data_IF_185505790139
#
_entry.id   IF_185505790139
#
_cell.length_a   1.000
_cell.length_b   1.000
_cell.length_c   1.000
_cell.angle_alpha   90.00
_cell.angle_beta   90.00
_cell.angle_gamma   90.00
#
_symmetry.space_group_name_H-M   'P 1'
#
loop_
_entity.id
_entity.type
_entity.pdbx_description
1 polymer ?
#
# COMPACT_ATOMS: atom_id res chain seq x y z
N UNK A 1 1.80 -45.37 -61.23
CA UNK A 1 2.16 -45.02 -59.65
C UNK A 1 1.59 -43.94 -59.58
N UNK A 2 0.49 -43.38 -59.09
CA UNK A 2 0.06 -41.95 -58.75
C UNK A 2 0.29 -41.36 -57.47
N UNK A 3 1.07 -40.02 -57.93
CA UNK A 3 1.75 -39.26 -57.18
C UNK A 3 0.73 -38.14 -56.40
N UNK A 4 0.01 -38.60 -55.23
CA UNK A 4 -1.02 -37.39 -54.38
C UNK A 4 -0.01 -36.26 -54.30
N UNK A 5 -0.68 -34.97 -54.69
CA UNK A 5 -0.32 -33.21 -54.37
C UNK A 5 -0.75 -33.53 -52.70
N UNK A 6 0.19 -33.16 -51.86
CA UNK A 6 -0.53 -32.11 -50.44
C UNK A 6 -0.27 -31.39 -50.71
N UNK A 7 -1.84 -30.91 -50.00
CA UNK A 7 -2.07 -29.37 -50.40
C UNK A 7 -1.63 -29.05 -48.86
N UNK A 8 -0.24 -28.03 -48.59
CA UNK A 8 -0.59 -28.08 -46.58
C UNK A 8 -1.33 -26.51 -46.61
N UNK A 9 -1.92 -26.30 -45.93
CA UNK A 9 -2.93 -25.03 -45.99
C UNK A 9 -2.09 -24.41 -44.35
N UNK A 10 -1.23 -23.65 -44.32
CA UNK A 10 -1.25 -23.23 -43.65
C UNK A 10 -2.34 -22.00 -42.63
N UNK A 11 -2.75 -22.15 -41.84
CA UNK A 11 -3.75 -21.41 -40.79
C UNK A 11 -2.92 -20.24 -40.09
N UNK A 12 -2.70 -19.00 -40.49
CA UNK A 12 -2.65 -17.89 -40.06
C UNK A 12 -3.35 -18.00 -38.70
N UNK A 13 -3.04 -17.71 -37.56
CA UNK A 13 -3.88 -17.28 -36.70
C UNK A 13 -2.87 -16.36 -36.09
N UNK A 14 -3.90 -14.71 -36.42
CA UNK A 14 -3.41 -13.99 -36.16
C UNK A 14 -3.65 -13.49 -33.91
N UNK A 15 -3.01 -13.65 -33.37
CA UNK A 15 -2.99 -13.28 -32.05
C UNK A 15 -2.88 -11.66 -32.47
N UNK A 16 -4.12 -11.49 -31.48
CA UNK A 16 -4.52 -9.77 -31.45
C UNK A 16 -3.94 -9.73 -30.04
N UNK A 17 -3.12 -9.82 -29.30
CA UNK A 17 -2.77 -8.73 -28.22
C UNK A 17 -3.36 -7.87 -28.11
N UNK A 18 -3.98 -8.06 -27.00
CA UNK A 18 -4.67 -7.43 -26.21
C UNK A 18 -3.75 -6.63 -25.34
N UNK A 19 -2.95 -5.30 -25.94
CA UNK A 19 -2.07 -4.72 -24.73
C UNK A 19 -2.98 -3.63 -23.79
N UNK A 20 -2.42 -4.45 -22.44
CA UNK A 20 -3.33 -3.99 -21.09
C UNK A 20 -2.58 -2.30 -21.63
N UNK A 21 -2.86 -1.62 -21.34
CA UNK A 21 -2.15 -0.06 -21.57
C UNK A 21 -2.50 -0.12 -20.19
N UNK A 22 -0.80 -0.13 -19.77
CA UNK A 22 -0.41 0.32 -18.53
C UNK A 22 -1.14 1.70 -18.30
N UNK A 23 -2.07 1.82 -16.98
CA UNK A 23 -2.43 3.10 -16.67
C UNK A 23 -1.41 4.21 -16.72
N UNK A 24 -1.81 4.96 -17.27
CA UNK A 24 -0.41 5.85 -17.61
C UNK A 24 -0.43 7.12 -16.29
N UNK A 25 0.48 6.92 -15.63
CA UNK A 25 0.43 8.27 -14.38
C UNK A 25 0.40 9.45 -14.87
N UNK A 26 -0.18 10.08 -14.56
CA UNK A 26 -0.42 12.17 -15.01
C UNK A 26 0.30 12.51 -14.45
N UNK A 27 1.01 13.72 -14.96
CA UNK A 27 2.09 14.44 -14.30
C UNK A 27 1.50 14.86 -12.83
N UNK A 28 0.32 15.19 -12.76
CA UNK A 28 -0.67 16.12 -12.04
C UNK A 28 -1.45 14.71 -10.70
N UNK A 29 -1.05 13.41 -11.11
CA UNK A 29 -1.42 12.29 -9.77
C UNK A 29 -0.54 12.33 -8.94
N UNK A 30 -0.49 11.80 -7.96
CA UNK A 30 0.05 11.09 -6.73
C UNK A 30 -0.20 9.49 -6.08
N UNK A 31 0.58 9.24 -7.13
CA UNK A 31 0.32 7.42 -7.32
C UNK A 31 0.50 6.55 -5.90
N UNK A 32 1.42 7.40 -5.04
CA UNK A 32 2.01 6.60 -4.22
C UNK A 32 2.39 7.31 -2.38
N UNK A 33 2.22 7.14 -1.73
CA UNK A 33 2.25 7.42 -0.62
C UNK A 33 3.06 8.80 -0.16
N UNK A 34 4.86 8.46 -1.08
CA UNK A 34 5.38 9.79 -1.22
C UNK A 34 5.87 10.09 -3.39
N UNK A 35 4.81 10.18 -3.62
CA UNK A 35 4.58 10.43 -4.65
C UNK A 35 5.80 9.31 -5.56
N UNK A 36 6.59 9.25 -5.96
CA UNK A 36 7.54 8.32 -6.49
C UNK A 36 7.73 7.02 -5.48
N UNK A 37 8.46 6.38 -5.75
CA UNK A 37 9.10 5.09 -5.40
C UNK A 37 10.53 5.62 -4.80
N UNK A 38 11.16 6.72 -5.19
CA UNK A 38 12.19 6.69 -4.53
C UNK A 38 11.81 8.14 -3.71
N UNK A 39 10.81 8.37 -3.27
CA UNK A 39 10.37 8.90 -2.16
C UNK A 39 10.70 10.18 -1.85
N UNK A 40 10.86 10.97 -3.28
CA UNK A 40 10.90 12.62 -3.43
C UNK A 40 10.17 13.52 -2.56
N UNK A 41 8.78 13.09 -3.12
CA UNK A 41 7.56 13.49 -2.78
C UNK A 41 7.86 15.13 -3.33
N UNK A 42 8.10 15.69 -4.42
CA UNK A 42 8.75 16.12 -5.02
C UNK A 42 7.42 16.54 -6.27
N UNK A 43 6.39 18.04 -6.45
CA UNK A 43 5.27 17.87 -7.23
C UNK A 43 6.51 18.57 -8.54
N UNK A 44 6.03 18.32 -10.46
CA UNK A 44 6.66 19.04 -11.28
C UNK A 44 5.85 20.05 -11.41
N UNK A 45 4.44 20.02 -11.03
CA UNK A 45 3.49 21.09 -11.16
C UNK A 45 3.22 22.91 -10.48
N UNK A 46 3.52 23.61 -11.59
CA UNK A 46 4.19 24.87 -11.63
C UNK A 46 2.76 26.26 -11.71
N UNK A 47 1.69 25.20 -11.13
CA UNK A 47 0.57 26.62 -11.45
C UNK A 47 0.45 27.10 -9.91
N UNK A 48 0.87 27.09 -8.97
CA UNK A 48 1.34 28.04 -7.78
C UNK A 48 2.35 28.15 -7.67
N UNK A 49 3.49 29.19 -7.31
CA UNK A 49 4.17 29.77 -7.28
C UNK A 49 4.51 30.57 -5.75
N UNK A 50 5.55 31.08 -5.64
CA UNK A 50 5.72 31.92 -4.46
C UNK A 50 5.26 33.52 -5.02
N UNK A 51 4.66 33.87 -6.15
CA UNK A 51 4.27 35.24 -6.56
C UNK A 51 2.45 34.63 -6.65
N UNK A 52 1.32 33.80 -6.77
CA UNK A 52 0.49 33.67 -6.36
C UNK A 52 -0.02 32.95 -5.67
N UNK A 53 0.94 32.10 -4.09
CA UNK A 53 0.54 31.30 -3.45
C UNK A 53 -0.40 31.84 -2.43
N UNK A 54 0.27 33.11 -2.43
CA UNK A 54 -1.25 33.94 -1.33
C UNK A 54 -2.39 34.16 -2.24
N UNK A 55 -3.31 33.50 -3.21
CA UNK A 55 -4.27 33.50 -3.62
C UNK A 55 -5.04 32.31 -3.46
N UNK A 56 -3.93 31.03 -2.91
CA UNK A 56 -5.23 29.93 -2.70
C UNK A 56 -5.99 30.20 -1.76
N UNK A 57 -7.42 29.33 -2.11
CA UNK A 57 -8.92 29.42 -1.61
C UNK A 57 -9.05 28.21 -1.06
N UNK A 58 -9.89 28.18 -0.06
CA UNK A 58 -10.25 26.76 0.24
C UNK A 58 -11.48 26.26 -0.96
N UNK A 59 -11.08 25.13 -1.51
CA UNK A 59 -12.07 24.25 -2.33
C UNK A 59 -13.05 23.40 -2.04
N UNK A 60 -12.51 22.59 -0.96
CA UNK A 60 -13.46 21.44 -0.41
C UNK A 60 -13.12 21.39 0.87
N UNK A 61 -14.09 20.88 2.11
CA UNK A 61 -13.90 20.42 3.15
C UNK A 61 -14.24 18.93 3.25
N UNK A 62 -13.61 17.71 3.79
CA UNK A 62 -14.29 16.20 4.40
C UNK A 62 -14.08 16.07 5.86
N UNK A 63 -15.10 15.61 6.36
CA UNK A 63 -15.49 15.57 7.56
C UNK A 63 -15.67 14.04 7.89
N UNK A 64 -14.08 14.03 8.57
CA UNK A 64 -14.53 12.13 8.83
C UNK A 64 -15.38 11.95 9.51
N UNK A 65 -15.65 10.12 9.54
CA UNK A 65 -17.21 10.14 10.08
C UNK A 65 -16.98 9.16 11.50
N UNK A 66 -15.71 9.44 12.21
CA UNK A 66 -15.73 9.05 13.81
C UNK A 66 -14.41 9.86 14.31
N UNK A 67 -14.48 9.74 15.39
CA UNK A 67 -13.56 10.71 16.36
C UNK A 67 -12.14 9.42 15.67
N UNK A 68 -11.25 10.91 15.35
CA UNK A 68 -10.15 10.15 14.80
C UNK A 68 -9.24 10.27 15.73
N UNK A 69 -8.02 9.59 16.35
CA UNK A 69 -6.74 9.63 17.12
C UNK A 69 -6.17 10.72 16.76
N UNK A 70 -5.34 9.69 15.57
CA UNK A 70 -4.28 10.62 14.62
C UNK A 70 -4.84 10.63 13.36
N UNK A 71 -4.35 11.41 12.09
CA UNK A 71 -4.55 11.54 11.01
C UNK A 71 -3.13 11.59 10.34
N UNK A 72 -3.13 10.49 9.69
CA UNK A 72 -1.31 10.47 9.11
C UNK A 72 -1.35 9.71 8.06
N UNK A 73 -2.52 9.87 7.24
CA UNK A 73 -1.99 9.33 6.03
C UNK A 73 -1.90 10.43 4.61
N UNK A 74 -1.33 10.03 3.72
CA UNK A 74 -0.37 10.47 2.88
C UNK A 74 -1.48 10.36 1.58
N UNK A 75 -2.41 11.10 1.33
CA UNK A 75 -3.58 10.98 -0.26
C UNK A 75 -2.85 10.28 -1.10
N UNK A 76 -3.16 9.04 -1.47
CA UNK A 76 -3.22 8.84 -3.04
C UNK A 76 -4.27 9.18 -3.95
N UNK A 77 -3.41 10.12 -4.90
CA UNK A 77 -4.28 10.45 -6.03
C UNK A 77 -4.26 9.91 -7.15
N UNK A 78 -4.79 9.66 -7.62
CA UNK A 78 -5.20 8.58 -9.34
C UNK A 78 -6.55 9.07 -10.37
N UNK A 79 -6.40 9.73 -11.41
CA UNK A 79 -7.40 9.61 -12.12
C UNK A 79 -9.13 10.38 -11.51
N UNK A 80 -8.50 11.64 -10.89
CA UNK A 80 -9.19 12.41 -10.21
C UNK A 80 -9.81 11.79 -9.15
N UNK A 81 -9.48 10.88 -8.48
CA UNK A 81 -10.09 9.44 -6.92
C UNK A 81 -8.52 10.53 -6.22
N UNK A 82 -9.46 10.55 -4.65
CA UNK A 82 -8.28 10.66 -3.94
C UNK A 82 -8.64 9.27 -3.06
N UNK A 83 -7.52 8.67 -2.55
CA UNK A 83 -8.06 7.26 -1.41
C UNK A 83 -7.03 8.08 -0.22
N UNK A 84 -7.62 7.60 0.71
CA UNK A 84 -7.16 8.27 1.97
C UNK A 84 -7.57 7.22 3.26
N UNK A 85 -7.06 6.88 4.22
CA UNK A 85 -7.13 6.20 5.77
C UNK A 85 -6.87 6.98 6.67
N UNK A 86 -8.35 6.65 7.83
CA UNK A 86 -7.63 6.90 9.55
C UNK A 86 -7.59 5.41 9.53
N UNK A 87 -7.39 5.33 10.72
CA UNK A 87 -7.17 3.54 11.72
C UNK A 87 -7.88 2.55 10.86
N UNK A 88 -9.38 3.03 11.06
CA UNK A 88 -10.08 2.31 10.73
C UNK A 88 -10.97 2.13 9.21
N UNK A 89 -10.98 3.31 9.08
CA UNK A 89 -11.71 3.16 7.70
C UNK A 89 -10.71 3.94 6.61
N UNK A 90 -11.13 2.70 4.98
CA UNK A 90 -10.58 3.64 3.97
C UNK A 90 -11.52 4.56 3.30
N UNK A 91 -11.13 5.53 2.97
CA UNK A 91 -11.86 6.48 1.83
C UNK A 91 -11.65 6.39 0.39
N UNK A 92 -12.26 6.47 -0.53
CA UNK A 92 -12.14 7.02 -1.82
C UNK A 92 -12.84 8.16 -2.07
N UNK A 93 -12.78 9.79 -3.07
CA UNK A 93 -13.32 10.87 -2.89
C UNK A 93 -13.19 11.00 -4.47
N UNK A 94 -14.49 11.90 -4.51
CA UNK A 94 -13.41 12.71 -5.64
C UNK A 94 -12.39 14.00 -5.74
N UNK A 95 -11.50 13.99 -5.89
CA UNK A 95 -10.43 14.63 -5.36
C UNK A 95 -10.29 16.22 -5.65
N UNK A 96 -11.27 16.58 -7.30
CA UNK A 96 -11.38 18.08 -7.22
C UNK A 96 -12.56 18.70 -6.71
N UNK A 97 -13.77 17.32 -6.21
CA UNK A 97 -14.89 18.20 -5.61
C UNK A 97 -15.02 17.67 -3.68
N UNK A 98 -14.42 17.13 -3.67
CA UNK A 98 -14.53 16.41 -2.22
C UNK A 98 -15.12 15.55 -1.65
N UNK A 99 -16.82 14.99 -2.78
CA UNK A 99 -17.52 14.09 -2.95
C UNK A 99 -17.18 12.79 -2.14
N UNK A 100 -17.43 11.85 -1.65
CA UNK A 100 -17.61 10.72 -0.85
C UNK A 100 -18.14 9.89 -2.20
N UNK A 101 -17.17 9.08 -2.94
CA UNK A 101 -17.29 7.95 -3.45
C UNK A 101 -17.85 6.63 -2.92
N UNK A 102 -16.90 6.15 -1.99
CA UNK A 102 -16.93 5.05 -0.82
C UNK A 102 -16.39 5.30 0.02
N UNK A 103 -16.48 4.54 1.09
CA UNK A 103 -15.57 4.12 2.36
C UNK A 103 -16.21 2.74 2.78
N UNK A 104 -14.84 2.29 3.27
CA UNK A 104 -14.96 0.86 3.93
C UNK A 104 -14.60 0.74 5.33
N UNK A 105 -15.16 0.52 6.20
CA UNK A 105 -14.74 0.51 7.54
C UNK A 105 -14.72 -0.78 7.78
N UNK A 106 -13.03 -0.87 8.26
CA UNK A 106 -13.19 -2.29 9.02
C UNK A 106 -13.30 -2.17 10.79
N UNK A 107 -14.47 -2.86 11.69
CA UNK A 107 -14.91 -2.67 12.34
C UNK A 107 -14.02 -2.93 13.48
N UNK A 108 -14.21 -2.49 14.81
CA UNK A 108 -13.26 -2.41 15.58
C UNK A 108 -12.66 -4.05 16.23
N UNK A 109 -11.64 -3.93 16.36
CA UNK A 109 -10.57 -5.32 16.69
C UNK A 109 -9.97 -5.16 17.83
N UNK A 110 -10.62 -6.12 18.81
CA UNK A 110 -10.33 -6.15 20.23
C UNK A 110 -8.81 -5.76 20.75
N UNK A 111 -8.09 -5.52 19.60
CA UNK A 111 -6.72 -5.02 19.69
C UNK A 111 -6.61 -3.68 19.46
N UNK A 112 -6.31 -2.36 20.06
CA UNK A 112 -5.79 -0.99 19.76
C UNK A 112 -4.52 -1.45 19.45
N UNK A 113 -4.28 -1.31 18.04
CA UNK A 113 -3.15 -0.48 17.87
C UNK A 113 -2.60 0.91 18.46
N UNK A 114 -1.36 1.25 17.51
CA UNK A 114 -1.31 2.79 17.20
C UNK A 114 -2.44 3.87 16.97
N UNK A 115 -3.67 3.47 16.60
CA UNK A 115 -4.71 4.35 16.30
C UNK A 115 -4.27 5.18 15.10
N UNK A 116 -3.33 4.79 14.20
CA UNK A 116 -3.13 5.60 13.08
C UNK A 116 -2.70 4.57 12.02
N UNK A 117 -3.18 5.12 10.82
CA UNK A 117 -2.55 4.86 9.68
C UNK A 117 -2.20 5.70 7.73
N UNK A 118 -1.06 5.15 7.71
CA UNK A 118 -0.31 6.36 6.89
C UNK A 118 -0.72 6.40 5.72
N UNK A 119 -1.24 5.47 5.07
CA UNK A 119 -2.28 5.40 3.40
C UNK A 119 -2.34 4.34 2.67
N UNK A 120 -2.42 4.65 1.66
CA UNK A 120 -2.87 2.80 0.72
C UNK A 120 -1.28 2.90 -0.36
N UNK A 121 -1.60 1.56 -0.65
CA UNK A 121 -0.63 1.59 -2.00
C UNK A 121 -1.57 1.25 -3.54
N UNK A 122 -1.55 1.79 -4.42
CA UNK A 122 -2.17 0.96 -5.60
C UNK A 122 -1.12 0.43 -6.46
N UNK A 123 -2.19 -0.53 -7.34
CA UNK A 123 -1.89 -1.08 -8.18
C UNK A 123 -3.22 -1.73 -9.35
N UNK A 124 -3.01 -1.70 -10.54
CA UNK A 124 -4.00 -2.29 -11.21
C UNK A 124 -5.10 -2.14 -10.32
N UNK A 125 -5.76 -0.77 -9.97
CA UNK A 125 -7.17 -0.96 -9.80
C UNK A 125 -7.80 -1.31 -8.05
N UNK A 126 -6.11 -1.89 -7.61
CA UNK A 126 -6.34 -2.20 -6.45
C UNK A 126 -5.81 -1.31 -5.20
N UNK A 127 -6.55 -1.37 -4.40
CA UNK A 127 -5.84 -0.34 -2.73
C UNK A 127 -5.36 -1.41 -1.89
N UNK A 128 -3.66 -1.16 -1.31
CA UNK A 128 -3.38 -2.04 -0.52
C UNK A 128 -3.07 -1.44 0.60
N UNK A 129 -3.47 -1.98 1.76
CA UNK A 129 -3.47 -1.11 3.75
C UNK A 129 -3.18 -2.49 4.58
N UNK A 130 -2.57 -2.08 5.60
CA UNK A 130 -2.77 -2.48 6.64
C UNK A 130 -3.84 -2.44 8.13
N UNK A 131 -3.60 -2.54 9.04
CA UNK A 131 -4.61 -2.33 9.45
C UNK A 131 -3.89 -2.61 11.31
N UNK A 132 -4.85 -1.94 12.47
CA UNK A 132 -4.46 -1.54 13.72
C UNK A 132 -4.45 -3.32 14.51
N UNK A 133 -4.78 -4.26 13.41
CA UNK A 133 -4.74 -6.11 14.19
C UNK A 133 -3.37 -6.97 13.35
N UNK A 134 -2.94 -6.29 12.73
CA UNK A 134 -1.65 -7.04 11.98
C UNK A 134 -2.23 -7.76 10.97
N UNK A 135 -2.98 -7.50 9.97
CA UNK A 135 -3.99 -7.57 8.84
C UNK A 135 -3.45 -6.62 7.59
N UNK A 136 -3.24 -7.55 6.53
CA UNK A 136 -3.01 -7.13 5.57
C UNK A 136 -4.17 -6.88 4.38
N UNK A 137 -4.41 -6.17 3.72
CA UNK A 137 -5.18 -6.47 2.87
C UNK A 137 -5.33 -6.04 1.04
N UNK A 138 -5.93 -6.22 0.39
CA UNK A 138 -6.46 -5.82 -1.00
C UNK A 138 -7.63 -5.30 -1.14
N UNK A 139 -8.07 -4.14 -1.63
CA UNK A 139 -9.04 -3.81 -2.52
C UNK A 139 -9.46 -3.30 -3.24
N UNK A 140 -10.50 -3.55 -3.95
CA UNK A 140 -11.14 -2.58 -4.97
C UNK A 140 -11.14 -1.56 -5.54
N UNK A 141 -10.24 -1.13 -5.75
CA UNK A 141 -10.23 0.83 -5.88
C UNK A 141 -11.59 1.24 -6.54
N UNK A 142 -12.69 0.62 -7.27
CA UNK A 142 -13.75 1.32 -7.69
C UNK A 142 -14.83 1.24 -6.38
N UNK A 143 -15.11 0.37 -5.33
CA UNK A 143 -16.45 0.06 -4.44
C UNK A 143 -15.45 0.18 -2.88
N UNK A 144 -13.76 -0.21 -2.55
CA UNK A 144 -13.98 -0.84 -1.88
C UNK A 144 -13.84 -2.30 -1.09
N UNK A 145 -14.90 -3.32 -1.83
CA UNK A 145 -14.33 -4.57 -1.61
C UNK A 145 -13.33 -5.05 -1.27
N UNK A 146 -12.97 -6.28 -0.23
CA UNK A 146 -11.86 -6.82 0.03
C UNK A 146 -11.85 -8.18 -0.71
N UNK A 147 -10.70 -7.94 -1.47
CA UNK A 147 -10.49 -9.23 -2.49
C UNK A 147 -9.27 -10.08 -1.67
N UNK A 148 -9.11 -9.90 -0.89
CA UNK A 148 -8.17 -10.71 0.10
C UNK A 148 -7.48 -10.22 1.08
N UNK A 149 -7.47 -11.04 2.11
CA UNK A 149 -6.08 -10.54 3.35
C UNK A 149 -5.59 -11.82 3.63
N UNK A 150 -4.60 -11.14 4.63
CA UNK A 150 -3.36 -11.81 5.20
C UNK A 150 -3.39 -11.41 6.30
N UNK A 151 -3.08 -12.78 7.36
CA UNK A 151 -2.74 -12.31 8.45
C UNK A 151 -1.28 -12.10 8.69
N UNK A 152 -0.22 -11.14 9.16
CA UNK A 152 0.82 -11.53 9.20
C UNK A 152 1.27 -10.97 10.52
N UNK A 153 0.41 -10.64 11.80
CA UNK A 153 0.93 -10.64 13.33
C UNK A 153 0.04 -10.56 14.02
N UNK A 154 -1.23 -11.26 13.82
CA UNK A 154 -2.48 -10.89 14.85
C UNK A 154 -2.08 -11.76 15.88
N UNK A 155 -1.38 -13.10 16.09
CA UNK A 155 -1.14 -13.49 16.80
C UNK A 155 -0.27 -13.26 18.07
N UNK A 156 -0.13 -11.14 18.07
CA UNK A 156 1.11 -10.44 18.99
C UNK A 156 -0.39 -9.63 19.61
N UNK A 157 -0.88 -9.94 20.52
CA UNK A 157 -1.37 -8.31 20.73
C UNK A 157 -0.81 -7.24 20.72
N UNK A 158 -1.66 -6.04 20.06
CA UNK A 158 -1.03 -5.14 19.83
C UNK A 158 0.09 -4.48 18.75
N UNK A 159 0.11 -5.29 18.20
CA UNK A 159 1.05 -5.73 16.43
C UNK A 159 0.43 -5.03 15.81
N UNK A 160 0.38 -4.48 14.89
CA UNK A 160 -0.23 -3.17 13.46
C UNK A 160 0.51 -2.82 12.30
N UNK A 161 -0.06 -2.70 11.33
CA UNK A 161 0.24 -2.18 10.00
C UNK A 161 0.20 -1.11 10.23
N UNK A 162 0.47 0.37 10.55
CA UNK A 162 0.46 1.57 10.14
C UNK A 162 0.34 1.97 9.14
N UNK A 163 1.62 1.54 8.57
CA UNK A 163 2.35 2.40 7.70
C UNK A 163 1.83 2.10 6.00
N UNK A 164 1.70 2.99 5.08
CA UNK A 164 1.37 3.03 3.64
C UNK A 164 2.46 1.82 3.15
N UNK A 165 2.29 0.70 2.41
CA UNK A 165 2.80 -0.14 1.72
C UNK A 165 3.36 0.74 0.38
N UNK A 166 4.41 -0.20 -0.18
CA UNK A 166 5.50 0.14 -1.44
C UNK A 166 4.80 -0.97 -2.43
N UNK A 167 4.63 -0.70 -3.55
CA UNK A 167 4.27 -1.62 -4.64
C UNK A 167 5.30 -1.77 -5.25
N UNK A 168 5.66 -2.61 -6.26
CA UNK A 168 6.77 -2.61 -7.30
C UNK A 168 6.58 -4.19 -7.97
N UNK A 169 6.67 -4.16 -9.19
CA UNK A 169 6.75 -5.83 -9.78
C UNK A 169 5.71 -6.50 -9.47
N UNK A 170 4.42 -6.69 -9.18
CA UNK A 170 3.66 -7.44 -8.40
C UNK A 170 3.63 -7.68 -7.31
N UNK A 171 4.62 -7.29 -6.35
CA UNK A 171 5.21 -7.55 -5.75
C UNK A 171 4.46 -5.97 -3.97
N UNK A 172 4.27 -6.78 -2.79
CA UNK A 172 4.05 -5.42 -1.43
C UNK A 172 4.85 -5.49 -0.49
N UNK A 173 5.63 -4.64 -0.40
CA UNK A 173 6.61 -4.26 0.41
C UNK A 173 5.73 -3.85 1.96
N UNK A 174 6.10 -4.44 3.02
CA UNK A 174 5.36 -4.04 4.06
C UNK A 174 6.01 -4.85 5.35
N UNK A 175 5.78 -3.88 6.54
CA UNK A 175 6.55 -4.22 7.38
C UNK A 175 5.62 -4.01 8.97
N UNK A 176 5.82 -5.11 9.67
CA UNK A 176 4.55 -4.36 11.14
C UNK A 176 5.77 -3.79 12.26
N UNK A 177 4.34 -2.67 12.95
CA UNK A 177 5.05 -2.17 13.94
C UNK A 177 4.80 -2.99 15.29
N UNK A 178 5.38 -2.34 16.29
CA UNK A 178 4.89 -3.15 17.86
C UNK A 178 6.63 -3.76 18.33
N UNK A 179 7.47 -3.03 18.15
CA UNK A 179 8.90 -3.42 18.27
C UNK A 179 9.13 -2.64 19.68
N UNK A 180 8.44 -1.52 20.17
CA UNK A 180 8.85 -1.07 21.28
C UNK A 180 7.67 -1.34 22.84
N UNK A 181 6.50 -1.61 21.48
CA UNK A 181 5.37 -1.93 22.87
C UNK A 181 5.16 -3.59 23.45
N UNK A 182 5.46 -4.61 22.59
CA UNK A 182 4.92 -5.83 22.16
C UNK A 182 5.56 -6.53 22.05
N UNK A 183 7.16 -6.16 21.57
CA UNK A 183 7.77 -7.13 20.77
C UNK A 183 8.25 -7.55 19.71
N UNK A 184 7.82 -7.12 18.68
CA UNK A 184 7.27 -7.21 17.49
C UNK A 184 8.87 -7.70 16.99
N UNK A 185 9.25 -8.43 16.35
CA UNK A 185 10.42 -8.33 15.34
C UNK A 185 10.42 -7.88 14.28
N UNK A 186 11.57 -7.38 13.89
CA UNK A 186 11.35 -6.71 12.17
C UNK A 186 12.01 -7.18 11.40
N UNK A 187 10.76 -7.71 10.75
CA UNK A 187 10.61 -8.28 9.60
C UNK A 187 9.91 -7.24 8.49
N UNK A 188 10.64 -7.47 7.34
CA UNK A 188 10.04 -7.27 6.29
C UNK A 188 9.40 -8.09 5.09
N UNK A 189 8.27 -7.89 4.42
CA UNK A 189 7.26 -9.06 4.12
C UNK A 189 7.32 -8.67 2.58
N UNK A 190 7.48 -9.60 1.38
CA UNK A 190 7.19 -9.44 0.27
C UNK A 190 6.07 -10.16 -0.36
N UNK A 191 4.97 -9.73 -0.46
CA UNK A 191 3.67 -10.21 -0.94
C UNK A 191 3.22 -10.13 -1.75
N UNK A 192 2.87 -11.38 -2.97
CA UNK A 192 1.99 -11.26 -4.32
C UNK A 192 1.15 -10.65 -4.37
N UNK A 193 1.31 -9.42 -5.01
CA UNK A 193 0.11 -8.68 -5.00
C UNK A 193 -1.43 -9.27 -5.37
N UNK A 194 -1.43 -10.24 -6.42
CA UNK A 194 -2.85 -10.98 -6.40
C UNK A 194 -3.43 -11.79 -5.48
N UNK A 195 -2.42 -12.08 -4.79
CA UNK A 195 -3.16 -13.35 -3.83
C UNK A 195 -2.84 -12.89 -2.74
N UNK A 196 -1.86 -12.26 -2.35
CA UNK A 196 -1.77 -11.38 -0.72
C UNK A 196 -0.75 -12.65 -0.08
N UNK A 197 -0.16 -13.95 -1.10
CA UNK A 197 1.06 -14.83 -0.31
C UNK A 197 2.19 -13.87 -0.08
N UNK A 198 2.66 -14.48 1.09
CA UNK A 198 4.55 -14.09 1.23
C UNK A 198 5.10 -15.16 0.32
N UNK A 199 5.65 -13.87 -0.72
CA UNK A 199 6.61 -14.34 -1.51
C UNK A 199 8.13 -14.67 -0.93
N UNK A 200 8.23 -13.63 0.00
CA UNK A 200 9.56 -13.69 0.97
C UNK A 200 9.35 -12.78 2.29
N UNK A 201 10.73 -12.86 3.01
CA UNK A 201 10.82 -12.16 3.98
C UNK A 201 12.17 -11.57 4.47
N UNK A 202 13.12 -11.05 5.39
CA UNK A 202 14.34 -10.70 5.99
C UNK A 202 13.74 -10.18 7.12
N UNK A 203 14.81 -10.61 8.16
CA UNK A 203 15.03 -10.21 9.26
C UNK A 203 15.96 -9.28 9.67
N UNK A 204 15.56 -7.97 9.96
CA UNK A 204 16.43 -6.96 10.12
C UNK A 204 16.98 -7.15 11.63
N UNK A 205 16.75 -8.25 12.45
CA UNK A 205 17.33 -8.69 13.96
C UNK A 205 17.47 -9.72 13.72
N UNK A 206 19.25 -10.04 13.90
CA UNK A 206 19.77 -11.14 13.56
C UNK A 206 20.05 -12.45 14.94
N UNK A 207 19.63 -13.49 15.54
CA UNK A 207 19.58 -13.93 16.52
C UNK A 207 18.84 -13.93 17.75
N UNK A 208 17.61 -13.21 17.52
CA UNK A 208 17.09 -12.54 18.30
C UNK A 208 16.30 -13.66 19.39
N UNK A 209 16.34 -14.78 18.80
CA UNK A 209 15.53 -16.26 19.48
C UNK A 209 16.63 -16.37 20.95
N UNK A 210 17.39 -16.22 20.98
CA UNK A 210 18.72 -16.38 22.00
C UNK A 210 18.93 -14.85 22.60
N UNK A 211 18.14 -13.88 22.54
CA UNK A 211 18.14 -12.39 23.38
C UNK A 211 17.28 -12.72 24.50
N UNK A 212 18.03 -12.07 25.51
CA UNK A 212 17.49 -11.93 26.98
C UNK A 212 15.48 -11.59 26.64
N UNK A 213 14.62 -12.49 27.29
CA UNK A 213 13.32 -11.99 28.12
C UNK A 213 12.93 -10.64 28.58
N UNK A 214 12.22 -10.17 28.15
CA UNK A 214 11.65 -8.88 28.66
C UNK A 214 10.74 -9.60 30.34
N UNK A 215 10.89 -8.59 30.52
CA UNK A 215 9.52 -9.12 31.84
C UNK A 215 8.33 -9.91 31.46
N UNK A 216 7.81 -9.44 30.22
CA UNK A 216 6.44 -10.11 29.57
C UNK A 216 7.06 -11.40 28.82
N UNK A 217 8.27 -11.86 29.05
CA UNK A 217 8.76 -13.24 28.65
C UNK A 217 8.77 -13.42 26.88
N UNK A 218 8.67 -12.15 26.46
CA UNK A 218 9.45 -12.03 24.81
C UNK A 218 10.61 -11.16 24.68
N UNK A 219 11.31 -12.03 23.70
CA UNK A 219 12.75 -11.67 23.56
C UNK A 219 13.13 -10.01 23.20
N UNK A 220 14.42 -9.74 23.92
CA UNK A 220 14.24 -8.14 23.55
C UNK A 220 14.69 -8.25 22.16
N UNK A 221 13.42 -7.56 21.59
CA UNK A 221 13.61 -7.49 19.76
C UNK A 221 13.21 -6.15 19.81
N UNK A 222 12.91 -5.91 18.70
CA UNK A 222 12.60 -4.38 17.90
C UNK A 222 13.11 -4.21 16.24
N UNK A 223 13.35 -3.28 16.23
CA UNK A 223 13.29 -3.31 14.45
C UNK A 223 12.08 -3.32 14.00
N UNK A 224 10.58 -2.91 14.66
CA UNK A 224 9.92 -2.78 13.55
C UNK A 224 9.61 -2.15 12.69
N UNK A 225 8.91 -1.66 11.35
CA UNK A 225 8.98 -1.58 10.21
C UNK A 225 7.71 -0.86 10.43
N UNK A 226 7.38 0.85 10.41
CA UNK A 226 6.11 1.14 10.98
C UNK A 226 5.87 2.52 9.96
N UNK A 227 7.11 3.01 8.98
CA UNK A 227 6.81 3.70 7.75
C UNK A 227 7.22 3.04 6.63
N UNK A 228 7.00 3.96 5.63
CA UNK A 228 7.35 3.76 4.18
C UNK A 228 8.31 3.41 3.79
N UNK A 229 8.96 2.68 2.49
CA UNK A 229 9.92 2.38 2.20
C UNK A 229 10.37 3.42 1.07
N UNK A 230 11.45 3.17 0.48
CA UNK A 230 12.34 3.99 -0.58
C UNK A 230 12.15 2.83 -1.86
N UNK A 231 12.57 2.60 -2.88
CA UNK A 231 13.20 1.65 -3.79
C UNK A 231 13.48 2.53 -4.97
N UNK A 232 14.42 1.99 -5.54
CA UNK A 232 15.31 2.75 -6.60
C UNK A 232 14.78 1.33 -7.98
N UNK A 233 14.01 1.94 -8.64
CA UNK A 233 13.70 0.92 -9.78
C UNK A 233 14.32 0.98 -10.85
N UNK A 234 15.75 1.59 -11.13
CA UNK A 234 16.65 1.00 -11.85
C UNK A 234 17.40 -0.37 -11.65
N UNK A 235 18.07 -0.34 -10.05
CA UNK A 235 18.73 -1.08 -9.81
C UNK A 235 18.04 -2.10 -8.93
N UNK A 236 16.58 -2.18 -8.50
CA UNK A 236 15.80 -3.07 -8.46
C UNK A 236 15.92 -2.67 -6.66
N UNK A 237 16.80 -1.65 -6.20
CA UNK A 237 17.06 -2.33 -4.33
C UNK A 237 16.08 -1.16 -3.81
N UNK A 238 15.33 -2.50 -2.71
CA UNK A 238 14.40 -1.73 -1.87
C UNK A 238 15.61 -1.05 -0.65
N UNK A 239 15.14 0.68 -0.15
CA UNK A 239 15.65 1.01 0.98
C UNK A 239 14.83 0.87 2.16
N UNK A 240 15.37 0.47 3.38
CA UNK A 240 14.23 0.27 4.14
C UNK A 240 14.68 0.66 5.43
N UNK A 241 14.00 1.32 6.40
CA UNK A 241 15.18 2.47 7.22
C UNK A 241 15.04 1.40 8.90
#
# INVERSE_FOLDING_TARGET
MKMKKVIILSILVAFSSLQIKAQQVRESDWPNYNRTLAGDRFSPLTQFTKENVSKLKLVATFDLASDINSFQTGPVVLDGKMYFTSDTVTYAINAATGKLLWKKVRSNTKTRGYGANRGVAYLDGKLFRGSSDAHFFAMDAKDGKILWETDLGSGTPGAAIPMAPLVWNNLIFVGIAGGDQVGVVGYVYALDAKTGKTVWTFCSVPDYKENPKTSTGLPVTGGGYWTSFGLDTEKGVLYVP
#
